data_IF_911724071589
#
_entry.id   IF_911724071589
#
_cell.length_a   1.000
_cell.length_b   1.000
_cell.length_c   1.000
_cell.angle_alpha   90.00
_cell.angle_beta   90.00
_cell.angle_gamma   90.00
#
_symmetry.space_group_name_H-M   'P 1'
#
loop_
_entity.id
_entity.type
_entity.pdbx_description
1 polymer ?
#
# COMPACT_ATOMS: atom_id res chain seq x y z
N UNK A 1 3.77 19.19 -8.47
CA UNK A 1 3.83 18.16 -9.61
C UNK A 1 2.74 18.25 -10.70
N UNK A 2 3.38 19.66 -11.40
CA UNK A 2 2.73 20.42 -12.50
C UNK A 2 3.57 20.01 -13.88
N UNK A 3 4.48 19.34 -13.95
CA UNK A 3 5.06 19.14 -14.84
C UNK A 3 4.69 18.51 -16.30
N UNK A 4 3.43 17.41 -15.60
CA UNK A 4 2.79 16.88 -16.79
C UNK A 4 1.13 17.25 -17.31
N UNK A 5 0.82 18.60 -16.89
CA UNK A 5 -0.54 19.17 -17.16
C UNK A 5 -0.72 20.13 -18.33
N UNK A 6 0.29 19.96 -19.52
CA UNK A 6 0.69 20.51 -20.84
C UNK A 6 0.80 19.59 -21.66
N UNK A 7 0.17 18.64 -21.61
CA UNK A 7 0.60 17.46 -23.39
C UNK A 7 -1.11 16.74 -23.60
N UNK A 8 -2.07 17.17 -23.09
CA UNK A 8 -3.90 17.42 -23.83
C UNK A 8 -4.42 18.16 -23.35
N UNK A 9 -5.21 18.74 -24.33
CA UNK A 9 -6.15 19.90 -23.87
C UNK A 9 -6.75 20.32 -22.89
N UNK A 10 -7.62 19.14 -21.65
CA UNK A 10 -8.42 19.40 -21.04
C UNK A 10 -7.64 19.66 -19.61
N UNK A 11 -7.35 20.39 -19.46
CA UNK A 11 -6.66 20.67 -17.46
C UNK A 11 -7.55 19.98 -16.57
N UNK A 12 -8.78 19.21 -16.65
CA UNK A 12 -9.71 19.11 -15.76
C UNK A 12 -9.19 17.17 -16.14
N UNK A 13 -8.60 17.03 -16.89
CA UNK A 13 -8.06 15.61 -17.13
C UNK A 13 -7.20 14.97 -16.17
N UNK A 14 -7.45 14.06 -15.28
CA UNK A 14 -6.24 13.03 -14.26
C UNK A 14 -5.24 12.73 -15.29
N UNK A 15 -3.92 13.01 -14.61
CA UNK A 15 -2.82 11.86 -14.99
C UNK A 15 -2.94 10.53 -14.88
N UNK A 16 -2.70 9.44 -15.80
CA UNK A 16 -2.94 8.44 -15.35
C UNK A 16 -2.00 7.58 -14.11
N UNK A 17 -0.73 8.57 -13.79
CA UNK A 17 -0.24 8.67 -12.16
C UNK A 17 -0.83 8.82 -11.04
N UNK A 18 -1.93 10.10 -11.18
CA UNK A 18 -3.01 9.95 -10.38
C UNK A 18 -4.00 8.90 -10.26
N UNK A 19 -4.26 8.25 -11.25
CA UNK A 19 -5.37 7.49 -11.50
C UNK A 19 -5.12 6.06 -10.74
N UNK A 20 -3.64 5.53 -10.86
CA UNK A 20 -3.46 4.32 -10.41
C UNK A 20 -2.65 4.69 -8.73
N UNK A 21 -2.20 6.03 -8.39
CA UNK A 21 -1.87 6.40 -7.03
C UNK A 21 -3.25 6.25 -6.18
N UNK A 22 -4.78 6.70 -6.39
CA UNK A 22 -5.78 6.55 -5.97
C UNK A 22 -6.28 5.01 -6.26
N UNK A 23 -5.72 4.29 -7.22
CA UNK A 23 -5.98 2.33 -6.49
C UNK A 23 -5.54 1.74 -5.57
N UNK A 24 -4.00 2.11 -5.83
CA UNK A 24 -3.14 1.59 -4.91
C UNK A 24 -3.16 2.03 -3.82
N UNK A 25 -4.04 3.16 -3.64
CA UNK A 25 -3.97 3.77 -1.74
C UNK A 25 -5.50 2.69 -1.35
N UNK A 26 -6.58 2.45 -2.31
CA UNK A 26 -8.00 1.28 -1.91
C UNK A 26 -7.20 -0.12 -1.50
N UNK A 27 -6.52 -0.52 -2.41
CA UNK A 27 -5.43 -1.91 -2.25
C UNK A 27 -5.03 -1.51 -0.88
N UNK A 28 -4.15 -1.09 -0.98
CA UNK A 28 -3.51 -0.89 0.46
C UNK A 28 -4.22 -0.97 1.75
N UNK A 29 -5.30 -0.70 1.77
CA UNK A 29 -6.57 -0.62 3.24
C UNK A 29 -7.22 -2.13 3.60
N UNK A 30 -7.15 -3.19 2.45
CA UNK A 30 -7.78 -4.38 3.03
C UNK A 30 -6.42 -5.00 4.00
N UNK A 31 -5.16 -5.22 3.63
CA UNK A 31 -3.86 -5.53 4.41
C UNK A 31 -3.55 -5.09 5.63
N UNK A 32 -3.64 -3.91 5.51
CA UNK A 32 -3.61 -2.74 6.61
C UNK A 32 -4.72 -3.01 7.74
N UNK A 33 -6.11 -3.44 7.32
CA UNK A 33 -6.99 -2.83 7.91
C UNK A 33 -6.55 -4.87 9.02
N UNK A 34 -6.56 -5.74 8.44
CA UNK A 34 -6.48 -7.47 8.64
C UNK A 34 -5.12 -7.45 9.19
N UNK A 35 -4.31 -6.30 9.52
CA UNK A 35 -2.55 -6.64 10.19
C UNK A 35 -3.22 -5.95 11.55
N UNK A 36 -4.05 -4.85 12.23
CA UNK A 36 -4.68 -4.38 12.68
C UNK A 36 -5.63 -5.08 13.31
N UNK A 37 -6.52 -5.34 12.78
CA UNK A 37 -7.29 -6.57 13.28
C UNK A 37 -6.52 -8.25 14.15
N UNK A 38 -5.53 -7.90 13.25
CA UNK A 38 -4.93 -9.26 13.71
C UNK A 38 -4.08 -9.12 15.32
N UNK A 39 -3.31 -7.53 15.60
CA UNK A 39 -2.76 -7.12 16.20
C UNK A 39 -3.90 -7.30 17.66
N UNK A 40 -5.13 -6.78 17.38
CA UNK A 40 -5.95 -6.36 18.42
C UNK A 40 -6.56 -7.61 18.99
N UNK A 41 -6.92 -8.34 17.88
CA UNK A 41 -7.29 -9.75 17.93
C UNK A 41 -6.26 -10.70 19.55
N UNK A 42 -4.98 -10.46 19.25
CA UNK A 42 -3.79 -10.71 20.91
C UNK A 42 -4.65 -10.02 21.99
N UNK A 43 -5.13 -9.30 21.73
CA UNK A 43 -5.58 -8.41 23.39
C UNK A 43 -6.99 -8.65 23.70
N UNK A 44 -7.91 -9.29 22.62
CA UNK A 44 -9.45 -9.12 22.90
C UNK A 44 -9.87 -10.95 21.71
N UNK A 45 -9.31 -12.06 22.31
CA UNK A 45 -9.46 -12.87 21.42
C UNK A 45 -10.94 -13.66 21.25
N UNK A 46 -11.07 -13.17 22.64
CA UNK A 46 -12.91 -13.92 22.09
C UNK A 46 -13.90 -13.09 21.00
N UNK A 47 -13.58 -12.02 20.76
CA UNK A 47 -14.52 -10.90 20.18
C UNK A 47 -13.99 -10.70 18.29
N UNK A 48 -12.64 -10.49 18.53
CA UNK A 48 -11.70 -10.01 16.55
C UNK A 48 -11.56 -11.43 16.64
N UNK A 49 -11.40 -12.69 17.19
CA UNK A 49 -11.29 -13.83 16.17
C UNK A 49 -12.07 -13.81 15.07
N UNK A 50 -13.38 -13.43 15.24
CA UNK A 50 -15.03 -13.81 14.47
C UNK A 50 -14.53 -13.23 13.22
N UNK A 51 -14.13 -11.54 13.68
CA UNK A 51 -13.88 -10.74 12.23
C UNK A 51 -12.94 -11.18 11.83
N UNK A 52 -11.61 -10.92 12.39
CA UNK A 52 -10.17 -11.75 11.75
C UNK A 52 -10.45 -12.61 10.60
N UNK A 53 -11.23 -13.70 11.33
CA UNK A 53 -11.92 -15.28 10.15
C UNK A 53 -12.48 -14.14 8.80
N UNK A 54 -13.37 -13.51 9.37
CA UNK A 54 -14.24 -12.73 8.23
C UNK A 54 -13.28 -11.35 7.67
N UNK A 55 -12.19 -11.36 7.70
CA UNK A 55 -11.89 -10.08 7.45
C UNK A 55 -12.18 -8.71 6.33
N UNK A 56 -12.19 -10.02 5.33
CA UNK A 56 -12.96 -9.64 3.74
C UNK A 56 -14.24 -8.84 3.85
N UNK A 57 -15.34 -10.00 4.28
CA UNK A 57 -17.27 -9.60 4.42
C UNK A 57 -16.88 -8.43 5.27
N UNK A 58 -15.90 -7.95 6.53
CA UNK A 58 -16.31 -7.12 7.32
C UNK A 58 -15.64 -5.72 6.35
N UNK A 59 -14.59 -6.28 5.53
CA UNK A 59 -14.10 -4.95 5.06
C UNK A 59 -14.85 -4.57 4.04
N UNK A 60 -15.68 -5.16 3.22
CA UNK A 60 -16.35 -5.27 2.23
C UNK A 60 -17.43 -4.17 2.70
N UNK A 61 -17.74 -4.56 3.90
CA UNK A 61 -19.28 -4.20 4.49
C UNK A 61 -18.60 -2.59 5.10
N UNK A 62 -17.84 -2.33 5.84
CA UNK A 62 -17.04 -1.06 5.85
C UNK A 62 -16.86 -0.25 4.77
N UNK A 63 -16.23 -0.25 4.15
CA UNK A 63 -16.05 0.20 2.42
C UNK A 63 -17.41 0.41 1.70
N UNK A 64 -18.35 -0.61 1.30
CA UNK A 64 -19.45 -0.39 1.17
C UNK A 64 -20.16 1.16 2.05
N UNK A 65 -20.07 1.16 3.63
CA UNK A 65 -20.61 2.24 4.12
C UNK A 65 -19.80 3.48 3.84
N UNK A 66 -18.17 3.15 3.67
CA UNK A 66 -17.45 4.38 3.22
C UNK A 66 -17.92 4.80 2.14
N UNK A 67 -17.75 4.38 0.98
CA UNK A 67 -17.89 4.74 -0.29
C UNK A 67 -19.26 5.17 -0.45
N UNK A 68 -19.98 4.74 -0.14
CA UNK A 68 -21.91 5.33 0.04
C UNK A 68 -21.68 6.32 0.40
N UNK A 69 -21.44 6.63 1.78
CA UNK A 69 -21.08 8.28 2.17
C UNK A 69 -20.30 9.53 1.12
N UNK A 70 -19.14 8.83 0.39
CA UNK A 70 -18.62 9.52 -0.30
C UNK A 70 -19.34 10.15 -1.73
N UNK A 71 -19.50 8.57 -2.50
CA UNK A 71 -20.42 9.05 -3.47
C UNK A 71 -21.94 10.09 -3.31
N UNK A 72 -22.40 10.07 -2.21
CA UNK A 72 -23.66 10.71 -2.24
C UNK A 72 -22.94 11.99 -1.35
N UNK A 73 -21.92 12.59 -0.97
CA UNK A 73 -21.86 13.68 -0.65
C UNK A 73 -21.20 14.66 -1.19
N UNK A 74 -19.61 14.31 -1.46
CA UNK A 74 -18.84 14.80 -2.76
C UNK A 74 -18.59 14.33 -4.19
N UNK A 75 -19.87 13.20 -5.03
CA UNK A 75 -19.65 12.52 -5.86
C UNK A 75 -18.31 12.20 -6.74
N UNK A 76 -17.63 11.05 -5.32
CA UNK A 76 -16.54 10.67 -6.07
C UNK A 76 -16.48 9.17 -4.89
N UNK A 77 -15.26 8.34 -5.21
CA UNK A 77 -15.02 7.41 -4.29
C UNK A 77 -14.45 8.17 -3.04
N UNK A 78 -13.98 7.43 -2.18
CA UNK A 78 -13.02 7.61 -0.91
C UNK A 78 -11.80 7.98 -1.06
N UNK A 79 -11.11 7.18 -2.11
CA UNK A 79 -10.01 7.38 -2.91
C UNK A 79 -9.49 8.19 -3.89
N UNK A 80 -10.88 8.72 -4.69
CA UNK A 80 -10.54 9.45 -5.53
C UNK A 80 -10.52 10.90 -4.61
N UNK A 81 -11.78 11.11 -4.19
CA UNK A 81 -12.01 12.43 -3.02
C UNK A 81 -10.49 12.37 -1.95
N UNK A 82 -9.72 11.54 -1.72
CA UNK A 82 -8.68 11.72 -1.21
C UNK A 82 -7.58 12.56 -2.01
N UNK A 83 -7.37 12.40 -3.38
CA UNK A 83 -6.65 12.59 -4.55
C UNK A 83 -7.45 13.76 -4.87
N UNK A 84 -8.52 14.22 -4.27
CA UNK A 84 -8.77 15.85 -5.62
C UNK A 84 -9.31 15.81 -6.44
N UNK A 85 -10.03 14.29 -6.84
CA UNK A 85 -10.33 13.80 -8.04
C UNK A 85 -12.24 13.53 -7.68
N UNK A 86 -13.33 13.91 -8.92
CA UNK A 86 -14.24 13.62 -8.71
C UNK A 86 -15.07 12.78 -9.97
N UNK A 87 -15.93 11.87 -9.85
CA UNK A 87 -17.01 11.41 -10.61
C UNK A 87 -17.72 12.07 -11.26
N UNK A 88 -17.82 12.30 -12.74
CA UNK A 88 -18.80 12.89 -13.52
C UNK A 88 -19.88 12.22 -14.11
N UNK A 89 -21.14 12.37 -14.37
CA UNK A 89 -21.02 11.69 -15.56
C UNK A 89 -21.45 12.36 -16.80
N UNK A 90 -20.71 11.73 -18.02
CA UNK A 90 -20.37 12.32 -19.10
C UNK A 90 -21.55 12.23 -20.24
N UNK A 91 -21.42 14.17 -20.76
CA UNK A 91 -23.03 14.00 -21.97
C UNK A 91 -22.34 13.84 -22.83
N UNK A 92 -23.85 12.96 -23.65
CA UNK A 92 -23.58 12.54 -24.83
C UNK A 92 -22.76 13.53 -25.73
N UNK A 93 -22.80 14.95 -25.61
CA UNK A 93 -22.67 16.06 -26.54
C UNK A 93 -21.48 16.49 -25.58
N UNK A 94 -20.21 16.87 -26.05
CA UNK A 94 -19.61 18.17 -25.20
C UNK A 94 -19.66 19.06 -26.06
N UNK A 95 -20.19 19.82 -25.23
CA UNK A 95 -20.86 21.34 -25.91
C UNK A 95 -19.55 22.58 -25.11
N UNK A 96 -18.79 22.84 -25.68
CA UNK A 96 -17.81 24.05 -24.78
C UNK A 96 -18.55 25.09 -24.92
N UNK A 97 -19.54 25.56 -25.76
CA UNK A 97 -20.42 26.75 -25.68
C UNK A 97 -21.07 26.89 -24.12
N UNK A 98 -21.72 25.28 -24.10
CA UNK A 98 -22.53 25.05 -23.06
C UNK A 98 -21.38 25.23 -21.49
N UNK A 99 -20.59 24.97 -21.56
CA UNK A 99 -19.70 24.88 -20.30
C UNK A 99 -18.94 26.76 -20.15
N UNK A 100 -19.20 27.41 -21.62
CA UNK A 100 -18.77 28.77 -21.30
C UNK A 100 -20.12 29.63 -21.02
N UNK A 101 -20.97 29.31 -21.39
CA UNK A 101 -22.22 30.30 -21.11
C UNK A 101 -23.01 29.89 -19.54
N UNK A 102 -22.94 28.73 -18.84
CA UNK A 102 -23.55 28.79 -17.41
C UNK A 102 -21.90 28.60 -17.00
N UNK A 103 -21.99 29.36 -15.89
CA UNK A 103 -20.85 29.38 -14.79
C UNK A 103 -21.59 28.18 -13.86
N UNK A 104 -20.75 27.29 -13.36
CA UNK A 104 -20.96 26.31 -12.66
C UNK A 104 -21.03 24.96 -13.14
N UNK A 105 -21.37 24.12 -12.15
CA UNK A 105 -21.23 22.54 -12.28
C UNK A 105 -22.92 22.31 -12.98
N UNK A 106 -22.91 21.91 -14.71
CA UNK A 106 -23.96 21.54 -15.01
C UNK A 106 -25.08 20.78 -14.10
N UNK A 107 -26.17 20.54 -14.39
CA UNK A 107 -27.17 19.58 -13.61
C UNK A 107 -27.33 18.34 -14.38
N UNK A 108 -27.12 17.76 -15.30
CA UNK A 108 -26.45 16.76 -15.57
C UNK A 108 -25.50 16.12 -15.71
N UNK A 109 -24.43 16.77 -15.45
CA UNK A 109 -22.63 16.02 -15.10
C UNK A 109 -22.95 15.80 -13.53
N UNK A 110 -23.88 16.00 -12.50
CA UNK A 110 -24.27 15.24 -11.33
C UNK A 110 -24.61 13.87 -11.04
N UNK A 111 -23.85 13.19 -10.80
CA UNK A 111 -23.91 11.61 -10.75
C UNK A 111 -25.73 11.56 -9.82
N UNK A 112 -26.52 10.67 -10.14
CA UNK A 112 -28.00 9.95 -10.29
C UNK A 112 -27.74 8.58 -9.30
N UNK A 113 -28.69 8.45 -8.60
CA UNK A 113 -29.15 7.52 -7.71
C UNK A 113 -28.06 6.12 -8.37
N UNK A 114 -28.77 5.70 -9.92
CA UNK A 114 -28.48 5.08 -10.48
C UNK A 114 -26.65 4.61 -11.07
N UNK A 115 -26.43 6.04 -11.18
CA UNK A 115 -24.74 5.53 -11.31
C UNK A 115 -24.36 5.26 -10.26
N UNK A 116 -24.60 6.11 -8.75
CA UNK A 116 -24.13 5.82 -7.86
C UNK A 116 -23.79 4.51 -7.47
N UNK A 117 -25.40 3.82 -7.66
CA UNK A 117 -25.62 2.33 -7.13
C UNK A 117 -24.87 1.22 -7.97
N UNK A 118 -24.56 1.46 -8.93
CA UNK A 118 -23.30 0.76 -9.94
C UNK A 118 -21.98 1.03 -10.22
N UNK A 119 -21.63 2.34 -9.20
CA UNK A 119 -20.59 2.38 -9.14
C UNK A 119 -19.96 1.83 -7.87
N UNK A 120 -20.99 2.04 -6.58
CA UNK A 120 -21.02 1.70 -5.25
C UNK A 120 -20.40 -0.45 -5.89
N UNK A 121 -21.61 -0.81 -6.60
CA UNK A 121 -21.35 -2.31 -6.73
C UNK A 121 -20.18 -2.79 -7.29
N UNK A 122 -19.54 -1.48 -8.29
CA UNK A 122 -18.05 -2.16 -9.14
C UNK A 122 -17.13 -1.97 -8.18
N UNK A 123 -16.89 -1.10 -7.47
CA UNK A 123 -16.16 -0.18 -6.21
C UNK A 123 -15.72 -1.39 -5.05
N UNK A 124 -16.78 -2.29 -4.45
CA UNK A 124 -16.96 -3.03 -3.66
C UNK A 124 -17.09 -4.57 -3.99
N UNK A 125 -17.76 -4.99 -4.49
CA UNK A 125 -18.47 -5.81 -5.51
C UNK A 125 -17.02 -7.04 -5.88
N UNK A 126 -16.95 -6.14 -7.18
CA UNK A 126 -15.53 -6.17 -8.26
C UNK A 126 -14.49 -7.10 -7.43
N UNK A 127 -13.78 -6.01 -6.36
CA UNK A 127 -12.41 -6.16 -5.90
C UNK A 127 -13.11 -7.62 -4.69
N UNK A 128 -14.41 -7.41 -4.05
CA UNK A 128 -14.49 -8.42 -3.35
C UNK A 128 -14.45 -10.15 -4.15
N UNK A 129 -15.37 -10.05 -4.93
CA UNK A 129 -15.31 -11.10 -5.99
C UNK A 129 -14.03 -11.86 -6.33
N UNK A 130 -13.09 -10.58 -6.88
CA UNK A 130 -12.04 -11.25 -7.25
C UNK A 130 -10.96 -11.92 -6.36
N UNK A 131 -10.94 -11.32 -5.07
CA UNK A 131 -10.05 -11.54 -3.98
C UNK A 131 -10.21 -13.22 -3.54
N UNK A 132 -12.23 -13.17 -3.28
CA UNK A 132 -12.46 -14.39 -3.38
C UNK A 132 -12.10 -15.70 -4.56
N UNK A 133 -12.00 -14.98 -5.26
CA UNK A 133 -11.58 -15.99 -6.50
C UNK A 133 -10.10 -16.22 -6.47
N UNK A 134 -9.61 -15.59 -6.09
CA UNK A 134 -8.15 -16.08 -5.64
C UNK A 134 -7.88 -16.56 -4.42
N UNK A 135 -8.74 -16.41 -3.54
CA UNK A 135 -8.52 -17.27 -2.10
C UNK A 135 -9.14 -18.86 -2.70
N UNK A 136 -9.84 -18.90 -3.41
CA UNK A 136 -10.55 -20.46 -3.89
C UNK A 136 -9.49 -20.89 -4.71
N UNK A 137 -8.54 -20.09 -5.36
CA UNK A 137 -7.69 -20.74 -6.19
C UNK A 137 -6.26 -21.14 -5.46
N UNK A 138 -6.53 -20.49 -4.13
CA UNK A 138 -5.15 -20.89 -3.20
C UNK A 138 -5.41 -21.73 -2.40
N UNK A 139 -6.71 -22.23 -2.59
CA UNK A 139 -7.13 -23.34 -1.72
C UNK A 139 -7.19 -24.58 -2.14
N UNK A 140 -7.28 -24.49 -3.68
CA UNK A 140 -6.92 -25.54 -4.52
C UNK A 140 -5.75 -25.54 -4.68
N UNK A 141 -4.75 -25.18 -3.87
CA UNK A 141 -3.11 -25.38 -4.56
C UNK A 141 -2.50 -25.01 -5.46
N UNK A 142 -3.27 -23.61 -6.03
CA UNK A 142 -2.52 -23.27 -7.82
C UNK A 142 -1.95 -22.05 -7.28
N UNK A 143 -1.45 -21.81 -5.82
CA UNK A 143 -0.64 -20.47 -5.26
C UNK A 143 0.74 -21.32 -5.66
N UNK A 144 1.66 -19.59 -5.98
CA UNK A 144 3.02 -19.89 -5.85
C UNK A 144 3.47 -20.20 -4.55
N UNK A 145 4.08 -21.21 -4.70
CA UNK A 145 4.54 -21.75 -3.36
C UNK A 145 6.08 -21.03 -2.90
N UNK A 146 6.05 -20.13 -2.16
CA UNK A 146 7.02 -19.99 -0.99
C UNK A 146 7.47 -21.16 -0.50
N UNK A 147 8.18 -22.29 -1.48
CA UNK A 147 9.04 -22.96 -0.83
C UNK A 147 10.52 -22.46 -0.39
N UNK A 148 10.29 -22.65 0.70
CA UNK A 148 11.20 -23.21 1.81
C UNK A 148 11.13 -23.64 3.30
N UNK A 149 9.47 -22.89 3.76
CA UNK A 149 9.79 -23.15 5.20
C UNK A 149 8.66 -23.95 5.73
N UNK A 150 7.64 -24.20 4.76
CA UNK A 150 5.99 -24.92 4.90
C UNK A 150 5.69 -26.05 4.45
N UNK A 151 6.98 -26.63 3.77
CA UNK A 151 6.59 -28.22 3.35
C UNK A 151 6.70 -28.98 4.27
N UNK A 152 7.45 -28.97 5.37
CA UNK A 152 7.65 -30.66 6.35
C UNK A 152 6.11 -30.75 6.86
N UNK A 153 5.44 -29.75 7.40
CA UNK A 153 4.17 -29.98 8.31
C UNK A 153 2.78 -29.78 6.91
N UNK A 154 3.10 -29.67 6.15
CA UNK A 154 1.90 -29.43 4.97
C UNK A 154 2.13 -30.69 4.29
N UNK A 155 3.34 -31.04 3.84
CA UNK A 155 3.02 -32.41 2.73
C UNK A 155 2.66 -33.80 3.77
N UNK A 156 2.53 -33.34 5.28
CA UNK A 156 2.23 -34.88 6.08
C UNK A 156 0.62 -34.85 6.07
N UNK A 157 0.05 -33.46 6.62
CA UNK A 157 -1.55 -32.85 6.40
C UNK A 157 -2.21 -33.46 4.70
N UNK A 158 -1.30 -33.44 3.95
CA UNK A 158 -2.07 -33.27 2.40
C UNK A 158 -1.81 -34.62 2.04
N UNK A 159 -0.82 -35.49 2.64
CA UNK A 159 -1.25 -37.14 2.15
C UNK A 159 -1.92 -37.87 2.74
N UNK A 160 -2.57 -37.14 4.45
CA UNK A 160 -4.11 -37.86 4.62
C UNK A 160 -4.90 -37.43 4.17
N UNK A 161 -4.88 -36.47 3.63
CA UNK A 161 -5.89 -35.49 2.76
C UNK A 161 -6.58 -36.51 1.08
N UNK A 162 -5.55 -36.59 0.51
CA UNK A 162 -5.24 -37.89 -0.43
C UNK A 162 -6.04 -39.29 -0.16
N UNK A 163 -5.72 -39.91 0.80
CA UNK A 163 -6.11 -40.90 0.77
C UNK A 163 -8.02 -41.24 1.21
N UNK A 164 -8.13 -39.44 1.91
CA UNK A 164 -9.61 -39.24 1.84
C UNK A 164 -10.17 -39.51 0.48
N UNK A 165 -10.10 -38.45 -0.25
CA UNK A 165 -10.45 -37.89 -1.81
C UNK A 165 -10.16 -38.73 -2.70
N UNK A 166 -9.76 -40.02 -2.56
CA UNK A 166 -9.58 -40.90 -3.45
C UNK A 166 -10.82 -41.79 -3.39
N UNK A 167 -12.40 -41.31 -4.07
CA UNK A 167 -13.55 -41.72 -4.52
C UNK A 167 -14.40 -40.61 -5.21
N UNK A 168 -15.22 -41.19 -6.13
CA UNK A 168 -14.72 -41.41 -7.62
C UNK A 168 -14.91 -40.10 -8.32
N UNK A 169 -15.36 -39.93 -9.66
CA UNK A 169 -15.48 -39.51 -10.62
C UNK A 169 -16.50 -38.73 -10.67
N UNK A 170 -16.44 -37.54 -9.75
CA UNK A 170 -17.53 -36.91 -9.58
C UNK A 170 -17.65 -35.31 -10.43
N UNK A 171 -18.48 -34.78 -10.70
CA UNK A 171 -18.34 -33.52 -11.55
C UNK A 171 -18.49 -32.48 -10.79
N UNK A 172 -18.07 -32.13 -9.76
CA UNK A 172 -17.54 -31.36 -8.76
C UNK A 172 -15.75 -31.30 -8.86
N UNK A 173 -15.33 -32.51 -8.58
CA UNK A 173 -13.75 -32.70 -9.13
C UNK A 173 -13.02 -32.47 -10.58
N UNK A 174 -14.11 -32.55 -11.08
CA UNK A 174 -14.09 -32.13 -12.59
C UNK A 174 -13.26 -30.51 -12.90
N UNK A 175 -14.96 -29.90 -12.05
CA UNK A 175 -14.89 -28.30 -12.23
C UNK A 175 -13.71 -27.94 -11.22
N UNK A 176 -13.49 -28.25 -10.34
CA UNK A 176 -12.29 -27.88 -9.74
C UNK A 176 -10.71 -28.00 -10.05
N UNK A 177 -10.60 -29.14 -11.08
CA UNK A 177 -9.48 -28.91 -11.96
C UNK A 177 -9.51 -28.29 -12.76
N UNK A 178 -10.68 -27.98 -13.59
CA UNK A 178 -10.69 -27.09 -14.48
C UNK A 178 -10.87 -25.68 -14.05
N UNK A 179 -11.42 -25.21 -12.96
CA UNK A 179 -10.88 -23.77 -12.56
C UNK A 179 -9.34 -23.35 -12.18
N UNK A 180 -8.83 -24.75 -11.52
CA UNK A 180 -7.04 -24.31 -11.21
C UNK A 180 -6.60 -24.06 -12.78
N UNK A 181 -6.89 -24.76 -13.70
CA UNK A 181 -6.16 -24.63 -15.15
C UNK A 181 -6.68 -23.25 -15.45
N UNK A 182 -7.87 -22.94 -15.73
CA UNK A 182 -8.38 -21.93 -16.33
C UNK A 182 -8.64 -20.53 -15.53
N UNK A 183 -8.21 -20.42 -14.39
CA UNK A 183 -8.02 -19.07 -13.41
C UNK A 183 -6.73 -18.22 -13.54
N UNK A 184 -5.67 -19.00 -13.97
CA UNK A 184 -4.44 -18.30 -14.12
C UNK A 184 -4.74 -17.38 -15.84
N UNK A 185 -4.98 -17.86 -17.26
CA UNK A 185 -5.58 -17.92 -17.94
C UNK A 185 -6.79 -16.10 -17.92
N UNK A 186 -7.74 -16.57 -17.19
CA UNK A 186 -8.83 -15.62 -16.96
C UNK A 186 -8.02 -14.18 -16.42
N UNK A 187 -7.25 -14.81 -15.02
CA UNK A 187 -6.84 -13.58 -14.63
C UNK A 187 -5.42 -12.89 -15.40
N UNK A 188 -4.72 -13.56 -15.92
CA UNK A 188 -3.78 -12.86 -16.65
C UNK A 188 -4.54 -12.28 -17.80
N UNK A 189 -5.35 -12.71 -18.57
CA UNK A 189 -6.27 -11.86 -19.71
C UNK A 189 -7.26 -10.52 -19.21
N UNK A 190 -7.82 -10.79 -17.73
CA UNK A 190 -8.38 -9.66 -17.30
C UNK A 190 -7.18 -8.21 -16.96
N UNK A 191 -6.02 -9.12 -16.54
CA UNK A 191 -4.93 -7.68 -16.16
C UNK A 191 -4.35 -7.46 -17.35
N UNK A 192 -4.20 -8.16 -18.53
CA UNK A 192 -3.52 -7.62 -20.03
C UNK A 192 -5.44 -6.47 -20.60
N UNK A 193 -6.37 -7.13 -20.46
CA UNK A 193 -7.46 -6.21 -20.46
C UNK A 193 -7.04 -4.76 -19.80
N UNK A 194 -6.98 -4.94 -18.80
CA UNK A 194 -6.80 -3.26 -18.13
C UNK A 194 -5.87 -2.74 -18.00
N UNK A 195 -4.64 -3.41 -19.25
CA UNK A 195 -3.76 -2.65 -19.52
C UNK A 195 -3.71 -1.94 -20.57
N UNK A 196 -4.67 -2.96 -21.07
CA UNK A 196 -5.13 -2.00 -22.82
C UNK A 196 -5.55 -0.98 -22.51
N UNK A 197 -6.74 -0.97 -21.71
CA UNK A 197 -7.21 0.22 -21.54
C UNK A 197 -6.14 1.61 -20.63
N UNK A 198 -5.52 1.12 -19.84
CA UNK A 198 -4.49 1.92 -19.37
C UNK A 198 -3.91 2.83 -20.80
N UNK A 199 -3.10 1.98 -21.80
CA UNK A 199 -2.21 1.88 -22.79
C UNK A 199 -3.37 3.57 -23.91
N UNK A 200 -4.79 2.80 -23.92
CA UNK A 200 -5.88 3.38 -24.77
C UNK A 200 -6.27 5.12 -24.08
N UNK A 201 -6.08 4.91 -22.91
CA UNK A 201 -6.35 5.99 -22.02
C UNK A 201 -4.94 7.02 -21.80
N UNK A 202 -3.87 6.54 -21.91
CA UNK A 202 -2.47 7.00 -22.58
C UNK A 202 -2.59 8.06 -23.49
N UNK A 203 -3.19 7.30 -24.78
CA UNK A 203 -3.06 7.84 -25.95
C UNK A 203 -4.20 8.15 -26.24
N UNK A 204 -4.79 9.05 -25.14
CA UNK A 204 -6.64 10.00 -25.59
C UNK A 204 -7.50 9.29 -26.57
N UNK A 205 -6.99 7.82 -26.93
CA UNK A 205 -8.16 7.17 -27.51
C UNK A 205 -9.69 6.93 -26.80
N UNK A 206 -9.33 6.70 -25.50
CA UNK A 206 -10.54 6.72 -24.69
C UNK A 206 -10.41 7.03 -23.61
N UNK A 207 -11.65 8.21 -22.75
CA UNK A 207 -11.72 9.25 -21.79
C UNK A 207 -11.85 8.46 -20.70
N UNK A 208 -11.99 6.94 -20.91
CA UNK A 208 -11.98 6.23 -19.50
C UNK A 208 -10.71 5.28 -19.06
N UNK A 209 -9.71 5.11 -18.32
CA UNK A 209 -8.96 4.13 -17.76
C UNK A 209 -9.52 2.99 -17.05
N UNK A 210 -10.45 2.59 -16.95
CA UNK A 210 -11.00 1.35 -16.78
C UNK A 210 -12.29 1.01 -17.68
N UNK A 211 -12.52 -0.27 -17.71
CA UNK A 211 -13.81 -0.29 -18.97
C UNK A 211 -15.04 -0.16 -18.24
N UNK A 212 -15.54 -0.66 -16.63
CA UNK A 212 -16.67 -0.56 -15.88
C UNK A 212 -16.97 1.04 -15.83
N UNK A 213 -16.08 1.96 -16.04
CA UNK A 213 -16.44 3.62 -15.91
C UNK A 213 -17.14 3.78 -17.44
N UNK A 214 -16.73 3.18 -18.54
CA UNK A 214 -17.51 3.11 -20.29
C UNK A 214 -18.83 2.68 -19.90
N UNK A 215 -19.04 1.80 -19.17
CA UNK A 215 -20.64 1.02 -18.96
C UNK A 215 -21.40 1.75 -17.85
N UNK A 216 -21.07 2.36 -16.66
CA UNK A 216 -21.52 2.93 -15.99
C UNK A 216 -21.95 4.56 -16.94
N UNK A 217 -20.93 5.05 -17.78
CA UNK A 217 -20.61 6.13 -18.63
C UNK A 217 -20.72 7.35 -17.31
N UNK A 218 -19.67 7.32 -16.63
CA UNK A 218 -19.49 8.08 -15.83
C UNK A 218 -17.78 8.59 -16.22
N UNK A 219 -17.07 9.44 -16.77
CA UNK A 219 -16.27 9.71 -16.39
C UNK A 219 -15.15 10.66 -14.97
N UNK A 220 -13.56 10.40 -14.71
CA UNK A 220 -13.10 10.83 -13.61
C UNK A 220 -12.56 12.27 -14.06
N UNK A 221 -12.55 13.15 -13.51
CA UNK A 221 -11.85 14.45 -13.56
C UNK A 221 -11.47 15.09 -12.15
N UNK A 222 -10.53 16.02 -12.06
CA UNK A 222 -9.96 16.51 -11.23
C UNK A 222 -11.16 17.74 -10.48
N UNK A 223 -11.02 17.54 -9.32
CA UNK A 223 -11.86 19.03 -8.86
C UNK A 223 -11.49 20.58 -9.30
N UNK A 224 -12.82 21.02 -9.69
CA UNK A 224 -12.40 22.27 -10.38
C UNK A 224 -13.01 23.73 -9.49
N UNK A 225 -12.31 24.62 -9.57
CA UNK A 225 -12.78 26.10 -8.68
C UNK A 225 -14.49 26.36 -9.15
N UNK A 226 -15.37 25.85 -9.69
CA UNK A 226 -16.56 25.39 -10.24
C UNK A 226 -17.18 24.68 -8.47
N UNK A 227 -16.72 23.45 -8.64
CA UNK A 227 -17.13 22.76 -7.73
C UNK A 227 -16.50 23.16 -6.07
N UNK A 228 -15.43 23.59 -6.19
CA UNK A 228 -15.06 24.33 -4.55
C UNK A 228 -15.95 25.80 -4.55
N UNK A 229 -16.61 26.35 -4.94
CA UNK A 229 -17.61 27.42 -4.97
C UNK A 229 -18.84 26.51 -4.80
N UNK A 230 -19.15 25.53 -5.42
CA UNK A 230 -20.95 25.50 -4.92
C UNK A 230 -20.46 24.75 -3.40
N UNK A 231 -19.30 24.17 -2.37
CA UNK A 231 -19.04 23.15 -1.68
C UNK A 231 -18.97 24.19 -0.75
N UNK A 232 -18.61 25.70 -0.97
CA UNK A 232 -18.71 26.78 -0.06
C UNK A 232 -20.26 27.29 0.06
N UNK A 233 -20.81 27.60 -0.84
CA UNK A 233 -22.57 27.83 -0.70
C UNK A 233 -23.30 26.39 -0.35
N UNK A 234 -22.70 25.36 -0.10
CA UNK A 234 -23.57 23.85 0.32
C UNK A 234 -22.92 24.14 2.09
N UNK A 235 -22.12 24.74 2.30
CA UNK A 235 -21.86 24.68 4.31
C UNK A 235 -23.18 25.21 4.79
N UNK A 236 -23.98 25.09 5.82
CA UNK A 236 -24.96 24.99 6.58
C UNK A 236 -24.35 26.41 7.28
N UNK A 237 -25.09 27.56 7.50
CA UNK A 237 -24.63 28.80 8.32
C UNK A 237 -24.33 28.74 9.13
N UNK A 238 -23.51 28.79 10.12
CA UNK A 238 -23.37 28.71 10.91
C UNK A 238 -24.00 29.92 12.25
N UNK A 239 -25.24 29.33 12.44
CA UNK A 239 -26.12 30.56 13.03
C UNK A 239 -27.04 29.68 13.72
N UNK A 240 -27.42 29.28 14.67
CA UNK A 240 -28.47 28.91 15.01
C UNK A 240 -28.50 28.30 16.85
N UNK A 241 -28.28 29.12 17.64
CA UNK A 241 -28.48 29.61 19.19
C UNK A 241 -29.87 29.42 19.61
N UNK A 242 -30.30 28.22 20.38
CA UNK A 242 -31.36 28.18 20.22
C UNK A 242 -31.02 27.46 21.87
N UNK A 243 -31.49 27.37 23.31
CA UNK A 243 -31.40 26.61 24.27
C UNK A 243 -31.61 24.84 24.06
N UNK A 244 -30.80 24.13 23.56
CA UNK A 244 -30.85 22.72 22.98
C UNK A 244 -30.88 21.97 24.51
N UNK A 245 -31.97 21.52 24.90
CA UNK A 245 -32.13 20.27 25.96
C UNK A 245 -30.54 18.91 25.36
N UNK A 246 -29.93 19.10 26.51
CA UNK A 246 -28.94 17.92 26.39
C UNK A 246 -29.33 16.59 25.81
N UNK A 247 -30.31 16.27 25.74
CA UNK A 247 -30.47 15.11 24.99
C UNK A 247 -30.52 15.23 23.63
N UNK A 248 -31.17 16.34 23.21
CA UNK A 248 -31.80 16.77 21.89
C UNK A 248 -29.64 16.83 21.31
N UNK A 249 -29.03 17.48 22.12
CA UNK A 249 -27.51 17.30 21.88
C UNK A 249 -26.78 16.16 21.40
N UNK A 250 -26.89 14.94 22.58
CA UNK A 250 -26.82 13.77 22.71
C UNK A 250 -27.66 12.93 21.77
N UNK A 251 -28.45 12.93 20.61
CA UNK A 251 -29.68 12.43 20.23
C UNK A 251 -28.63 13.03 18.50
N UNK A 252 -28.20 13.96 18.53
CA UNK A 252 -28.04 14.81 17.59
C UNK A 252 -26.15 14.63 17.32
N UNK A 253 -25.97 14.12 18.71
CA UNK A 253 -24.20 13.90 18.35
C UNK A 253 -24.16 12.01 17.89
N UNK A 254 -25.16 11.16 18.34
CA UNK A 254 -25.20 10.18 18.13
C UNK A 254 -25.72 9.72 16.59
N UNK A 255 -26.74 10.77 16.11
CA UNK A 255 -26.82 10.54 14.48
C UNK A 255 -25.99 11.48 13.38
N UNK A 256 -25.28 12.22 14.14
CA UNK A 256 -24.04 13.18 13.37
C UNK A 256 -22.76 12.33 12.99
N UNK A 257 -22.78 11.70 14.18
CA UNK A 257 -21.11 10.99 14.92
C UNK A 257 -20.78 10.17 13.51
N UNK A 258 -21.40 9.07 12.84
CA UNK A 258 -21.44 8.44 11.79
C UNK A 258 -20.73 9.19 10.41
N UNK A 259 -21.08 10.79 9.96
CA UNK A 259 -21.39 11.37 9.20
C UNK A 259 -20.09 12.31 9.72
N UNK A 260 -19.84 12.25 10.70
CA UNK A 260 -18.32 13.24 11.53
C UNK A 260 -17.79 12.45 11.31
N UNK A 261 -17.66 11.61 11.44
CA UNK A 261 -16.12 10.31 11.45
C UNK A 261 -15.72 10.13 10.32
N UNK A 262 -16.98 10.07 9.28
CA UNK A 262 -16.75 9.99 7.93
C UNK A 262 -15.79 10.93 7.32
N UNK A 263 -16.52 12.64 7.51
CA UNK A 263 -15.70 13.41 7.17
C UNK A 263 -14.31 13.86 7.65
N UNK A 264 -14.26 13.48 9.09
CA UNK A 264 -12.80 13.31 9.42
C UNK A 264 -12.11 12.45 9.03
N UNK A 265 -12.33 11.51 8.40
CA UNK A 265 -10.98 10.34 7.75
C UNK A 265 -10.10 11.05 6.93
N UNK A 266 -10.85 12.28 5.77
CA UNK A 266 -10.11 12.81 5.07
C UNK A 266 -9.00 13.36 5.61
N UNK A 267 -8.79 13.96 7.01
CA UNK A 267 -8.13 14.91 7.48
C UNK A 267 -7.92 14.01 8.50
N UNK A 268 -8.06 12.76 9.45
CA UNK A 268 -7.08 12.31 10.23
C UNK A 268 -5.94 11.47 9.13
N UNK A 269 -6.40 10.62 7.85
CA UNK A 269 -5.63 9.28 7.23
C UNK A 269 -3.92 10.66 6.79
N UNK A 270 -4.05 11.61 6.15
CA UNK A 270 -2.91 12.15 5.69
C UNK A 270 -2.05 12.85 7.59
N UNK A 271 -2.48 13.04 8.31
CA UNK A 271 -2.31 13.54 9.52
C UNK A 271 -1.30 12.21 10.76
N UNK A 272 -2.35 11.08 10.32
CA UNK A 272 -1.84 9.94 10.25
C UNK A 272 -0.55 9.60 9.92
N UNK A 273 -0.66 9.53 8.57
CA UNK A 273 0.69 9.27 7.62
C UNK A 273 1.94 9.83 7.98
N UNK A 274 1.68 11.54 8.41
CA UNK A 274 2.47 12.50 8.81
C UNK A 274 3.55 12.08 10.42
N UNK A 275 2.29 11.96 10.92
CA UNK A 275 3.02 11.45 12.26
C UNK A 275 3.85 9.94 12.25
N UNK A 276 2.83 9.03 11.48
CA UNK A 276 3.87 7.18 11.49
C UNK A 276 5.21 7.90 10.93
N UNK A 277 5.63 8.68 9.92
CA UNK A 277 6.31 8.96 9.08
C UNK A 277 7.61 10.06 10.06
N UNK A 278 7.11 10.82 10.71
CA UNK A 278 7.24 11.43 11.87
C UNK A 278 8.13 10.64 13.04
N UNK A 279 7.45 9.69 13.44
CA UNK A 279 7.80 8.96 14.47
C UNK A 279 9.34 8.19 13.82
N UNK A 280 8.45 7.29 12.67
CA UNK A 280 9.92 6.98 11.29
C UNK A 280 11.11 7.40 11.32
N UNK A 281 10.99 8.46 10.98
CA UNK A 281 12.62 9.63 11.23
C UNK A 281 12.84 9.39 12.68
N UNK A 282 11.95 9.68 14.00
CA UNK A 282 12.46 10.07 15.26
C UNK A 282 13.44 8.41 15.24
N UNK A 283 12.78 7.61 15.21
CA UNK A 283 13.51 6.62 16.16
C UNK A 283 14.03 5.91 14.57
N UNK A 284 14.96 6.24 13.83
CA UNK A 284 15.76 6.21 12.37
C UNK A 284 17.14 6.32 13.42
N UNK A 285 17.74 5.17 12.85
CA UNK A 285 18.81 5.18 13.23
C UNK A 285 19.94 6.67 12.97
N UNK A 286 19.81 7.27 11.92
CA UNK A 286 20.13 8.40 11.83
C UNK A 286 19.77 9.96 12.08
N UNK A 287 18.89 9.27 13.30
CA UNK A 287 18.60 10.74 13.49
C UNK A 287 18.98 11.23 14.92
N UNK A 288 19.39 13.04 14.32
CA UNK A 288 19.60 13.55 15.61
C UNK A 288 19.64 13.53 16.90
N UNK A 289 17.51 13.23 17.03
CA UNK A 289 16.64 13.11 17.93
C UNK A 289 17.75 11.68 19.26
N UNK A 290 18.19 11.11 18.53
CA UNK A 290 19.40 10.02 19.36
C UNK A 290 20.45 10.75 19.48
N UNK A 291 21.18 11.23 19.31
CA UNK A 291 21.94 12.33 20.01
C UNK A 291 21.26 13.17 21.16
N UNK A 292 20.36 13.65 21.04
CA UNK A 292 19.76 14.01 22.31
C UNK A 292 18.79 12.68 23.77
N UNK A 293 19.11 11.67 23.14
CA UNK A 293 18.93 10.52 23.93
C UNK A 293 20.19 10.19 24.86
N UNK A 294 21.60 10.63 24.30
CA UNK A 294 23.02 10.25 24.99
C UNK A 294 22.53 11.11 26.24
N UNK A 295 23.14 10.53 27.05
CA UNK A 295 23.35 11.83 28.29
C UNK A 295 24.50 12.05 28.13
N UNK A 296 24.32 13.58 28.39
CA UNK A 296 25.25 14.57 28.51
C UNK A 296 26.35 13.82 29.73
N UNK A 297 25.32 13.34 30.67
CA UNK A 297 26.48 12.87 31.75
C UNK A 297 26.97 11.80 31.70
N UNK A 298 26.63 10.97 30.79
CA UNK A 298 27.51 9.38 30.45
C UNK A 298 28.85 9.46 30.49
N UNK A 299 29.56 8.87 31.01
CA UNK A 299 31.30 8.64 30.63
C UNK A 299 31.59 8.94 29.10
N UNK A 300 31.84 9.72 28.24
CA UNK A 300 32.31 10.27 27.00
C UNK A 300 32.99 8.67 26.52
N UNK A 301 31.85 7.52 25.96
CA UNK A 301 32.50 6.20 25.53
C UNK A 301 33.46 6.56 24.50
N UNK A 302 34.79 5.87 25.14
CA UNK A 302 35.95 6.10 24.70
C UNK A 302 35.74 5.64 22.99
N UNK A 303 36.21 5.78 22.05
CA UNK A 303 36.55 5.62 20.45
C UNK A 303 36.78 4.11 20.37
N UNK A 304 36.46 3.21 19.79
CA UNK A 304 36.58 1.97 20.22
C UNK A 304 37.91 1.73 19.47
N UNK A 305 39.06 0.84 20.48
CA UNK A 305 40.55 1.01 20.47
C UNK A 305 40.40 -0.24 18.99
N UNK A 306 41.39 0.09 18.36
CA UNK A 306 41.46 -0.73 16.86
C UNK A 306 42.04 -1.95 17.57
N UNK A 307 41.67 -3.64 17.51
CA UNK A 307 42.27 -4.46 17.95
C UNK A 307 43.69 -5.10 17.00
N UNK A 308 44.50 -5.10 18.21
CA UNK A 308 45.78 -5.50 17.81
C UNK A 308 46.09 -6.63 17.23
N UNK A 309 46.74 -6.70 15.64
CA UNK A 309 46.70 -7.80 14.50
C UNK A 309 47.52 -9.09 15.40
N UNK A 310 47.18 -10.17 15.20
CA UNK A 310 47.24 -11.79 16.07
C UNK A 310 48.39 -11.83 15.07
N UNK A 311 49.60 -12.44 16.03
CA UNK A 311 50.77 -13.02 15.43
C UNK A 311 50.77 -13.91 14.39
N UNK A 312 49.70 -14.60 14.65
CA UNK A 312 49.45 -15.46 13.13
C UNK A 312 48.20 -15.20 12.24
N UNK A 313 47.82 -13.93 12.35
CA UNK A 313 46.98 -13.06 11.21
C UNK A 313 47.67 -12.97 10.49
N UNK A 314 47.31 -12.31 9.07
CA UNK A 314 47.89 -11.87 8.22
C UNK A 314 48.35 -10.02 8.23
N UNK A 315 49.78 -10.17 7.93
CA UNK A 315 50.76 -9.20 8.48
C UNK A 315 50.25 -8.02 7.54
N UNK A 316 49.95 -7.18 7.95
CA UNK A 316 49.86 -5.71 7.50
C UNK A 316 51.32 -5.29 6.96
N UNK A 317 51.31 -4.14 5.65
CA UNK A 317 52.27 -3.39 5.94
C UNK A 317 51.75 -1.81 6.05
N UNK A 318 52.62 -1.27 6.99
CA UNK A 318 52.03 -0.20 7.48
C UNK A 318 52.01 1.00 6.72
N UNK A 319 52.83 0.95 5.93
CA UNK A 319 53.41 2.09 4.88
C UNK A 319 52.38 1.87 3.37
N UNK A 320 51.81 1.04 2.96
CA UNK A 320 50.76 0.51 1.95
C UNK A 320 49.16 1.28 2.48
N UNK A 321 48.80 2.04 1.93
CA UNK A 321 47.15 2.85 2.15
C UNK A 321 46.56 2.65 0.90
N UNK A 322 45.32 2.19 1.08
CA UNK A 322 44.14 2.02 0.13
C UNK A 322 44.22 0.60 -0.70
N UNK A 323 45.18 0.02 0.20
CA UNK A 323 45.17 -1.35 -0.39
C UNK A 323 44.49 -2.21 0.23
N UNK A 324 44.06 -3.13 -0.24
CA UNK A 324 43.39 -4.77 0.23
C UNK A 324 44.62 -5.34 1.02
N UNK A 325 44.18 -6.08 1.79
CA UNK A 325 45.53 -7.12 2.68
C UNK A 325 45.27 -8.42 1.93
N UNK A 326 44.03 -8.82 1.61
CA UNK A 326 43.79 -9.90 1.12
C UNK A 326 43.80 -10.13 -0.56
N UNK A 327 43.87 -9.22 -1.38
CA UNK A 327 43.74 -9.31 -2.63
C UNK A 327 45.29 -8.89 -3.29
N UNK A 328 45.84 -7.94 -2.47
CA UNK A 328 46.15 -6.69 -2.94
C UNK A 328 46.06 -5.69 -3.71
N UNK A 329 44.96 -5.84 -4.44
CA UNK A 329 44.48 -4.92 -5.19
C UNK A 329 43.65 -2.83 -4.34
N UNK A 330 43.43 -2.40 -5.31
CA UNK A 330 42.66 -1.48 -4.38
C UNK A 330 41.21 -1.69 -4.06
N UNK A 331 40.89 -0.69 -2.88
CA UNK A 331 39.52 -1.15 -2.65
C UNK A 331 38.10 -1.46 -3.45
N UNK A 332 38.26 -2.39 -3.65
CA UNK A 332 36.62 -2.86 -4.56
C UNK A 332 35.63 -2.68 -3.29
N UNK A 333 34.77 -1.84 -2.85
CA UNK A 333 33.46 -1.80 -2.05
C UNK A 333 34.38 -2.06 -0.90
N UNK A 334 35.02 -0.88 -0.18
CA UNK A 334 35.52 -1.06 1.12
C UNK A 334 34.87 -1.83 2.12
N UNK A 335 34.66 -2.62 2.87
CA UNK A 335 33.74 -3.23 4.07
C UNK A 335 34.70 -3.48 5.67
N UNK A 336 34.65 -3.30 6.12
CA UNK A 336 34.79 -3.11 7.69
C UNK A 336 34.36 -4.36 8.48
N UNK A 337 35.54 -5.04 8.94
CA UNK A 337 34.87 -6.21 10.01
C UNK A 337 35.08 -5.82 11.66
N UNK A 338 34.68 -6.18 12.36
CA UNK A 338 34.40 -5.74 13.33
C UNK A 338 35.87 -5.21 14.30
N UNK A 339 36.71 -6.32 13.65
CA UNK A 339 37.61 -5.81 14.89
C UNK A 339 38.57 -4.04 14.39
N UNK A 340 37.77 -3.97 13.51
CA UNK A 340 38.75 -2.45 12.77
C UNK A 340 39.05 -2.65 11.59
N UNK A 341 39.66 -3.43 11.07
CA UNK A 341 40.30 -3.53 9.57
C UNK A 341 39.40 -3.58 8.55
N UNK A 342 40.32 -2.82 7.06
CA UNK A 342 38.71 -2.95 6.31
C UNK A 342 40.08 -3.77 4.82
N UNK A 343 38.90 -4.21 4.04
CA UNK A 343 38.96 -5.39 3.17
C UNK A 343 38.18 -5.22 1.86
N UNK A 344 38.31 -5.58 0.59
CA UNK A 344 37.25 -5.88 -0.22
C UNK A 344 35.87 -6.66 0.55
N UNK A 345 34.92 -6.27 -0.12
CA UNK A 345 33.84 -6.70 0.09
C UNK A 345 33.77 -8.30 -0.04
N UNK A 346 33.93 -8.77 -1.39
CA UNK A 346 34.29 -10.30 -2.03
C UNK A 346 34.87 -10.97 -0.77
N UNK A 347 36.64 -10.47 -0.88
CA UNK A 347 37.40 -10.71 0.29
C UNK A 347 37.21 -11.15 1.33
N UNK A 348 36.48 -10.00 1.80
CA UNK A 348 35.91 -10.11 3.56
C UNK A 348 35.05 -11.47 3.81
N UNK A 349 33.72 -11.22 2.45
CA UNK A 349 32.58 -12.22 2.89
C UNK A 349 33.52 -13.64 2.62
N UNK A 350 34.22 -13.89 1.95
CA UNK A 350 34.67 -15.16 1.55
C UNK A 350 35.16 -15.73 3.15
N UNK A 351 36.31 -15.00 3.23
CA UNK A 351 36.90 -15.10 4.42
C UNK A 351 36.51 -15.53 5.91
N UNK A 352 35.46 -14.44 5.92
CA UNK A 352 34.90 -15.07 7.15
C UNK A 352 33.68 -16.05 7.08
N UNK A 353 33.10 -16.32 6.31
CA UNK A 353 31.93 -17.30 5.47
C UNK A 353 32.97 -18.58 5.94
N UNK A 354 34.08 -19.10 4.95
CA UNK A 354 35.07 -19.90 5.24
C UNK A 354 35.60 -20.20 6.92
N UNK A 355 35.83 -19.32 7.22
CA UNK A 355 36.84 -19.22 8.78
C UNK A 355 35.75 -18.54 10.40
N UNK A 356 35.04 -18.06 9.90
CA UNK A 356 34.37 -17.71 10.86
C UNK A 356 35.31 -16.70 11.75
N UNK A 357 35.89 -15.90 11.04
CA UNK A 357 36.76 -15.13 12.26
C UNK A 357 37.10 -13.70 11.07
N UNK A 358 38.27 -12.81 11.37
CA UNK A 358 38.70 -11.57 11.00
C UNK A 358 40.24 -12.29 10.41
N UNK A 359 40.95 -11.98 9.71
CA UNK A 359 41.99 -12.05 8.60
C UNK A 359 43.26 -11.67 8.99
N UNK A 360 42.86 -10.69 9.74
CA UNK A 360 43.87 -10.03 10.69
C UNK A 360 44.51 -10.34 12.36
N UNK A 361 43.02 -9.96 13.02
CA UNK A 361 43.23 -10.59 14.15
C UNK A 361 42.28 -11.57 14.73
N UNK A 362 42.25 -12.93 13.90
CA UNK A 362 41.10 -13.87 14.78
C UNK A 362 40.47 -13.70 15.52
N UNK A 363 39.99 -12.62 15.94
CA UNK A 363 38.66 -12.61 16.52
C UNK A 363 37.06 -12.89 16.12
N UNK A 364 36.30 -13.68 16.61
CA UNK A 364 35.37 -14.48 15.99
C UNK A 364 34.70 -13.14 15.23
N UNK A 365 34.42 -13.58 13.65
CA UNK A 365 33.29 -12.50 12.48
C UNK A 365 32.25 -13.95 12.07
N UNK A 366 31.41 -12.92 12.28
CA UNK A 366 30.28 -13.37 11.13
C UNK A 366 29.63 -12.51 9.78
N UNK A 367 29.28 -13.18 9.26
CA UNK A 367 29.04 -12.46 7.56
C UNK A 367 28.10 -11.18 7.69
N UNK A 368 27.13 -11.11 8.70
CA UNK A 368 26.31 -10.31 8.95
C UNK A 368 26.80 -9.01 9.92
N UNK A 369 27.73 -9.29 10.26
CA UNK A 369 28.63 -8.16 11.44
C UNK A 369 29.55 -7.36 10.16
N UNK A 370 29.73 -7.83 8.79
CA UNK A 370 30.44 -6.74 7.68
C UNK A 370 29.62 -5.66 7.86
N UNK A 371 30.70 -4.65 7.76
CA UNK A 371 29.98 -3.12 7.58
C UNK A 371 30.30 -2.60 6.09
N UNK A 372 29.60 -2.65 5.43
CA UNK A 372 30.27 -1.52 3.74
C UNK A 372 30.31 -0.41 4.36
N UNK A 373 31.38 0.45 4.03
CA UNK A 373 31.90 1.90 4.49
C UNK A 373 31.37 2.09 3.11
N UNK A 374 30.35 3.13 2.67
CA UNK A 374 29.69 3.91 1.47
C UNK A 374 31.10 5.30 1.91
N UNK A 375 32.05 4.98 0.42
CA UNK A 375 33.25 6.35 0.43
C UNK A 375 32.59 7.21 -0.63
#
# INVERSE_FOLDING_TARGET
MEFFNDVGGDPLKPTLFELIAQEQLRDLLQPALKYVLSVFAQRYPRYLLRIVNRHEEFYALLMLLVERHHLRTHGASFSENFYGLKRRRRPIFETERAKAAVPGVLPEEKLRDREIWRSLLILVGLPYLRTKAHEYFEDLGGGVQSEVMEESLVNQTRALSEEVCSCPISLAGRLRRMYKAVYPWLNTSFEAWLFLYNVAYLFDRTPFYRPWLSWIGVDIRRVGIDDLVSLADSSPPVGGTGPRSLLAILRRLLLASPRMLLNSINVMLPTAIFFVKFLEWWYSPSSPARALSSSPQGPAVPAPILAKPHPQGIRLDHTAYGVCPLCGDGFANATAVPSGYVFCYRCAYEYVDKHGRCPVTLVPARVWQLRKILI
#
